data_IF_412411069848
#
_entry.id   IF_412411069848
#
_cell.length_a   1.000
_cell.length_b   1.000
_cell.length_c   1.000
_cell.angle_alpha   90.00
_cell.angle_beta   90.00
_cell.angle_gamma   90.00
#
_symmetry.space_group_name_H-M   'P 1'
#
loop_
_entity.id
_entity.type
_entity.pdbx_description
1 polymer ?
#
# COMPACT_ATOMS: atom_id res chain seq x y z
N UNK A 1 -16.02 15.59 -8.47
CA UNK A 1 -15.11 15.67 -7.26
C UNK A 1 -14.22 15.17 -6.69
N UNK A 2 -13.36 15.19 -6.83
CA UNK A 2 -12.06 14.96 -6.68
C UNK A 2 -12.05 13.88 -5.21
N UNK A 3 -12.24 13.15 -5.00
CA UNK A 3 -11.76 11.86 -3.58
C UNK A 3 -10.61 12.46 -3.22
N UNK A 4 -10.73 13.17 -2.35
CA UNK A 4 -9.61 13.30 -1.95
C UNK A 4 -8.95 11.96 -0.26
N UNK A 5 -7.66 11.75 -0.62
CA UNK A 5 -7.52 10.78 0.50
C UNK A 5 -7.94 11.48 1.99
N UNK A 6 -8.39 11.07 2.60
CA UNK A 6 -9.09 11.48 3.84
C UNK A 6 -9.02 10.33 4.92
N UNK A 7 -7.82 9.76 5.92
CA UNK A 7 -7.78 8.73 6.92
C UNK A 7 -10.01 8.77 7.46
N UNK A 8 -10.55 9.86 7.47
CA UNK A 8 -11.53 9.80 7.96
C UNK A 8 -12.56 9.16 6.85
N UNK A 9 -12.73 9.51 5.76
CA UNK A 9 -13.54 8.97 4.52
C UNK A 9 -12.77 7.41 4.17
N UNK A 10 -11.74 7.37 3.93
CA UNK A 10 -11.33 6.26 3.80
C UNK A 10 -11.21 4.89 4.72
N UNK A 11 -11.44 3.99 4.43
CA UNK A 11 -11.65 2.79 5.14
C UNK A 11 -10.36 2.16 5.89
N UNK A 12 -9.35 3.10 6.55
CA UNK A 12 -7.81 3.03 7.03
C UNK A 12 -7.61 1.97 8.00
N UNK A 13 -8.68 0.88 8.47
CA UNK A 13 -8.83 0.13 9.10
C UNK A 13 -8.63 -1.28 8.21
N UNK A 14 -8.81 -1.45 7.00
CA UNK A 14 -8.35 -2.04 5.87
C UNK A 14 -7.11 -2.04 5.16
N UNK A 15 -6.36 -0.62 5.81
CA UNK A 15 -4.81 -1.05 5.49
C UNK A 15 -4.18 -1.10 6.68
N UNK A 16 -2.55 -1.62 6.00
CA UNK A 16 -1.83 -1.39 7.16
C UNK A 16 -0.63 -0.49 7.04
N UNK A 17 -0.48 0.34 8.21
CA UNK A 17 0.90 0.98 7.98
C UNK A 17 1.75 0.78 8.56
N UNK A 18 2.78 1.37 7.89
CA UNK A 18 4.29 2.07 7.52
C UNK A 18 4.47 2.59 8.08
N UNK A 19 5.15 3.18 9.45
CA UNK A 19 5.93 4.25 9.50
C UNK A 19 7.40 4.47 9.61
N UNK A 20 7.78 5.74 8.93
CA UNK A 20 9.10 5.87 7.80
C UNK A 20 9.68 7.27 9.05
N UNK A 21 10.44 7.27 9.84
CA UNK A 21 11.28 8.54 10.81
C UNK A 21 9.98 8.77 11.59
N UNK A 22 9.59 10.55 11.66
CA UNK A 22 8.36 10.78 12.34
C UNK A 22 6.89 10.40 11.69
N UNK A 23 6.54 10.13 10.59
CA UNK A 23 5.58 9.61 10.02
C UNK A 23 4.87 11.03 9.88
N UNK A 24 5.42 12.49 9.71
CA UNK A 24 4.48 13.40 9.63
C UNK A 24 3.87 13.36 8.27
N UNK A 25 4.24 13.14 6.81
CA UNK A 25 3.62 13.20 5.84
C UNK A 25 2.46 11.85 5.66
N UNK A 26 1.71 11.88 4.81
CA UNK A 26 0.61 10.31 5.05
C UNK A 26 0.27 10.07 3.53
N UNK A 27 0.60 8.99 2.93
CA UNK A 27 0.02 8.67 1.47
C UNK A 27 -0.63 7.25 1.83
N UNK A 28 -1.33 7.00 0.82
CA UNK A 28 -2.53 5.65 0.46
C UNK A 28 -1.25 5.24 -0.56
N UNK A 29 -0.94 3.94 -0.81
CA UNK A 29 -0.63 3.07 -1.46
C UNK A 29 -1.53 1.61 -1.83
N UNK A 30 -2.41 1.67 -2.91
CA UNK A 30 -2.69 0.20 -3.38
C UNK A 30 -1.89 -0.53 -3.90
N UNK A 31 -0.99 -1.45 -3.24
CA UNK A 31 -0.22 -3.19 -3.57
C UNK A 31 -0.59 -3.93 -4.23
N UNK A 32 -0.18 -4.67 -4.97
CA UNK A 32 -0.12 -6.51 -4.86
C UNK A 32 1.36 -6.84 -4.88
N UNK A 33 1.34 -7.99 -3.74
CA UNK A 33 2.31 -8.58 -3.39
C UNK A 33 3.40 -9.14 -4.47
N UNK A 34 2.71 -9.55 -5.62
CA UNK A 34 3.80 -9.77 -7.26
C UNK A 34 4.06 -8.44 -8.18
N UNK A 35 3.51 -7.65 -7.49
CA UNK A 35 3.95 -6.64 -8.72
C UNK A 35 5.38 -6.23 -8.01
N UNK A 36 6.06 -6.31 -9.10
CA UNK A 36 7.70 -5.83 -8.84
C UNK A 36 8.21 -4.52 -8.93
N UNK A 37 6.87 -3.42 -9.37
CA UNK A 37 7.07 -2.36 -9.29
C UNK A 37 6.46 -1.45 -8.00
N UNK A 38 5.93 -2.39 -7.30
CA UNK A 38 5.41 -2.44 -5.67
C UNK A 38 6.27 -2.62 -5.26
N UNK A 39 6.97 -4.06 -5.62
CA UNK A 39 8.48 -4.22 -4.78
C UNK A 39 9.52 -3.39 -4.64
N UNK A 40 9.50 -2.72 -6.29
CA UNK A 40 10.68 -1.59 -6.36
C UNK A 40 9.98 0.11 -5.32
N UNK A 41 9.12 0.31 -5.46
CA UNK A 41 8.51 1.24 -4.67
C UNK A 41 8.75 1.11 -2.74
N UNK A 42 8.87 -0.50 -2.34
CA UNK A 42 9.84 -0.68 -1.03
C UNK A 42 10.69 -0.10 -1.40
N UNK A 43 12.09 -0.92 -2.59
CA UNK A 43 13.45 -1.76 -2.10
C UNK A 43 14.13 0.22 -2.31
N UNK A 44 13.42 0.87 -3.61
CA UNK A 44 14.24 1.80 -3.84
C UNK A 44 13.68 3.79 -3.56
N UNK A 45 12.57 3.62 -3.43
CA UNK A 45 11.71 4.86 -3.29
C UNK A 45 11.97 4.58 -1.24
N UNK A 46 10.74 3.96 -0.63
CA UNK A 46 10.37 4.22 0.43
C UNK A 46 11.42 3.86 1.69
N UNK A 47 13.01 3.08 0.70
CA UNK A 47 13.85 2.94 1.68
C UNK A 47 15.08 3.66 1.64
N UNK A 48 14.28 4.97 0.90
CA UNK A 48 15.36 6.21 0.99
C UNK A 48 14.72 7.48 1.78
N UNK A 49 13.10 7.49 2.08
CA UNK A 49 12.31 8.20 2.48
C UNK A 49 12.29 8.07 4.49
N UNK A 50 12.12 9.31 4.85
CA UNK A 50 11.79 9.52 6.29
C UNK A 50 10.89 10.88 6.53
N UNK A 51 10.05 10.60 7.36
CA UNK A 51 9.08 11.26 7.82
C UNK A 51 7.21 11.49 6.83
N UNK A 52 7.23 9.97 6.94
CA UNK A 52 6.36 9.52 5.89
C UNK A 52 5.88 8.20 6.62
N UNK A 53 4.14 8.23 6.86
CA UNK A 53 3.34 7.09 6.93
C UNK A 53 2.45 6.73 5.39
N UNK A 54 2.67 5.36 5.46
CA UNK A 54 2.66 4.90 4.22
C UNK A 54 1.17 3.65 4.48
N UNK A 55 0.22 3.94 4.14
CA UNK A 55 -1.25 3.17 4.28
C UNK A 55 -1.34 2.05 3.15
N UNK A 56 -0.75 0.97 3.47
CA UNK A 56 -0.82 -0.46 2.43
C UNK A 56 -2.50 -0.63 2.01
N UNK A 57 -3.16 -0.32 1.21
CA UNK A 57 -3.83 -1.39 0.77
C UNK A 57 -4.10 -1.83 -0.25
N UNK A 58 -4.21 -3.36 0.25
CA UNK A 58 -3.52 -4.72 -0.41
C UNK A 58 -4.80 -4.67 -1.63
N UNK A 59 -4.41 -4.67 -3.00
CA UNK A 59 -5.51 -4.90 -4.02
C UNK A 59 -4.57 -5.82 -5.21
N UNK A 60 -5.14 -7.33 -4.42
CA UNK A 60 -4.45 -8.08 -5.51
C UNK A 60 -5.03 -8.44 -6.79
N UNK A 61 -4.40 -8.26 -7.75
CA UNK A 61 -5.00 -8.25 -8.93
C UNK A 61 -3.94 -8.91 -9.63
N UNK A 62 -3.10 -9.49 -9.43
CA UNK A 62 -2.07 -10.55 -10.42
C UNK A 62 -2.64 -12.03 -9.92
N UNK A 63 -3.32 -12.30 -10.01
CA UNK A 63 -4.01 -14.18 -9.42
C UNK A 63 -3.79 -14.10 -8.44
N UNK A 64 -4.37 -15.52 -8.01
CA UNK A 64 -4.42 -16.04 -6.66
C UNK A 64 -3.22 -16.39 -6.11
N UNK A 65 -2.37 -16.35 -6.37
CA UNK A 65 -1.32 -16.11 -5.10
C UNK A 65 -1.04 -14.95 -4.67
N UNK A 66 -1.50 -13.84 -5.40
CA UNK A 66 -1.74 -12.43 -4.60
C UNK A 66 -2.72 -12.38 -3.68
N UNK A 67 -3.47 -12.97 -3.99
CA UNK A 67 -4.78 -13.06 -3.02
C UNK A 67 -4.44 -13.63 -1.78
N UNK A 68 -3.94 -15.03 -1.95
CA UNK A 68 -3.24 -15.46 -0.58
C UNK A 68 -2.09 -14.74 -0.05
N UNK A 69 -1.01 -14.27 -0.56
CA UNK A 69 0.34 -13.80 -0.20
C UNK A 69 -0.44 -12.45 0.73
N UNK A 70 -1.79 -11.43 0.33
CA UNK A 70 -2.19 -10.66 0.67
C UNK A 70 -2.80 -11.03 2.48
N UNK A 71 -3.96 -11.91 1.90
CA UNK A 71 -4.58 -12.56 3.24
C UNK A 71 -3.51 -12.84 4.08
N UNK A 72 -2.49 -13.55 3.86
CA UNK A 72 -1.09 -14.20 4.77
C UNK A 72 -0.74 -13.07 5.38
N UNK A 73 -0.13 -11.92 4.62
CA UNK A 73 1.04 -10.55 5.10
C UNK A 73 -0.38 -10.04 6.36
N UNK A 74 -1.40 -9.44 6.19
CA UNK A 74 -3.05 -9.20 6.63
C UNK A 74 -3.07 -9.83 8.16
N UNK A 75 -2.76 -11.51 7.79
CA UNK A 75 -3.12 -11.51 8.86
C UNK A 75 -1.94 -12.06 10.01
N UNK A 76 -1.07 -11.30 9.38
CA UNK A 76 0.50 -11.85 10.91
C UNK A 76 0.25 -10.99 11.51
N UNK A 77 1.19 -10.93 12.40
CA UNK A 77 1.19 -9.74 14.22
C UNK A 77 1.77 -8.72 13.39
N UNK A 78 3.08 -8.52 12.61
CA UNK A 78 3.56 -7.45 12.49
C UNK A 78 3.58 -7.37 10.85
N UNK A 79 2.04 -6.94 10.30
CA UNK A 79 2.01 -6.75 8.72
C UNK A 79 2.88 -6.26 8.06
N UNK A 80 3.23 -4.90 8.13
CA UNK A 80 4.08 -3.50 7.94
C UNK A 80 5.70 -4.53 7.59
N UNK A 81 5.65 -5.42 8.56
CA UNK A 81 7.41 -6.28 8.99
C UNK A 81 7.04 -7.46 7.81
N UNK A 82 6.20 -7.80 7.77
CA UNK A 82 5.99 -9.03 6.62
C UNK A 82 6.23 -9.16 5.01
N UNK A 83 5.43 -7.26 4.88
CA UNK A 83 5.35 -6.81 3.95
C UNK A 83 6.37 -6.87 3.36
N UNK A 84 7.33 -5.74 4.03
CA UNK A 84 9.22 -5.45 3.92
C UNK A 84 9.79 -6.71 3.38
N UNK A 85 9.75 -7.47 4.39
CA UNK A 85 10.46 -8.96 4.60
C UNK A 85 10.38 -9.84 3.07
N UNK A 86 9.27 -9.61 2.83
CA UNK A 86 8.74 -10.17 1.73
C UNK A 86 9.09 -9.39 0.39
N UNK A 87 9.51 -7.83 0.46
CA UNK A 87 9.71 -6.91 -0.53
C UNK A 87 11.30 -7.05 -0.50
N UNK A 88 11.84 -6.60 0.42
CA UNK A 88 13.25 -6.46 0.31
C UNK A 88 14.21 -8.22 0.00
N UNK A 89 13.65 -9.00 1.05
CA UNK A 89 14.29 -10.09 0.79
C UNK A 89 13.91 -11.27 0.66
N UNK A 90 13.10 -11.29 -0.35
CA UNK A 90 12.00 -12.11 -0.73
C UNK A 90 11.29 -13.18 -0.59
N UNK A 91 11.53 -12.95 1.27
CA UNK A 91 10.92 -14.03 2.17
C UNK A 91 9.22 -13.99 2.27
N UNK A 92 9.34 -15.38 1.67
CA UNK A 92 7.69 -15.32 1.47
C UNK A 92 7.05 -15.32 2.89
N UNK A 93 5.65 -14.80 3.13
CA UNK A 93 5.13 -14.68 4.17
C UNK A 93 4.23 -16.38 4.38
N UNK A 94 4.78 -16.42 5.59
CA UNK A 94 4.18 -17.62 6.11
C UNK A 94 3.26 -18.25 7.30
N UNK A 95 2.08 -18.43 7.35
CA UNK A 95 1.17 -18.91 8.24
C UNK A 95 -0.74 -19.22 6.77
N UNK A 96 -1.53 -18.98 8.23
CA UNK A 96 -2.84 -18.95 7.36
C UNK A 96 -3.57 -17.51 7.88
N UNK A 97 -4.22 -17.72 6.90
CA UNK A 97 -5.07 -16.23 6.72
C UNK A 97 -6.39 -17.11 7.66
N UNK A 98 -7.44 -15.78 7.58
CA UNK A 98 -8.66 -15.57 8.62
C UNK A 98 -9.47 -14.87 7.01
N UNK A 99 -10.97 -15.93 7.14
CA UNK A 99 -11.68 -15.43 6.82
C UNK A 99 -11.98 -13.83 6.50
N UNK A 100 -12.13 -13.24 7.32
CA UNK A 100 -12.17 -11.80 7.90
C UNK A 100 -11.34 -11.11 6.90
N UNK A 101 -10.07 -11.71 6.52
CA UNK A 101 -9.25 -10.79 5.63
C UNK A 101 -9.11 -11.22 4.31
N UNK A 102 -9.88 -11.94 4.11
CA UNK A 102 -10.57 -12.29 2.64
C UNK A 102 -11.38 -10.96 2.54
N UNK A 103 -12.41 -10.83 3.17
CA UNK A 103 -13.54 -9.63 2.72
C UNK A 103 -12.41 -8.37 3.18
N UNK A 104 -11.68 -7.74 3.63
CA UNK A 104 -10.77 -6.94 3.57
C UNK A 104 -10.17 -6.48 2.15
N UNK A 105 -10.08 -7.65 1.66
CA UNK A 105 -9.16 -7.30 0.53
C UNK A 105 -10.37 -7.11 -1.01
N UNK A 106 -11.76 -7.62 -0.65
CA UNK A 106 -12.62 -7.86 -1.50
C UNK A 106 -12.84 -5.95 -1.17
N UNK A 107 -13.00 -5.16 0.31
CA UNK A 107 -13.69 -4.24 0.34
C UNK A 107 -12.44 -3.19 0.12
N UNK A 108 -11.27 -3.70 -0.18
CA UNK A 108 -9.80 -2.89 -1.11
C UNK A 108 -10.32 -2.70 -2.30
N UNK A 109 -10.80 -3.54 -3.02
CA UNK A 109 -10.88 -3.93 -4.41
C UNK A 109 -11.84 -2.88 -4.70
N UNK A 110 -13.24 -2.94 -4.05
CA UNK A 110 -14.54 -1.90 -4.02
C UNK A 110 -14.22 -0.59 -4.04
N UNK A 111 -13.19 -0.32 -3.41
CA UNK A 111 -12.51 1.12 -2.97
C UNK A 111 -11.90 1.31 -4.13
N UNK A 112 -10.82 1.10 -4.94
CA UNK A 112 -9.74 0.97 -5.92
C UNK A 112 -10.74 0.70 -6.94
N UNK A 113 -11.82 0.21 -7.42
CA UNK A 113 -12.97 0.56 -8.45
C UNK A 113 -13.07 1.94 -8.29
N UNK A 114 -14.26 2.10 -7.92
CA UNK A 114 -14.62 3.30 -7.43
C UNK A 114 -13.77 4.52 -7.14
N UNK A 115 -12.22 4.07 -6.64
CA UNK A 115 -11.39 5.24 -7.83
C UNK A 115 -10.93 5.22 -8.70
N UNK A 116 -11.31 4.01 -9.59
CA UNK A 116 -10.51 4.16 -10.98
C UNK A 116 -9.34 3.63 -10.98
N UNK A 117 -8.81 2.77 -10.24
CA UNK A 117 -7.40 2.71 -9.96
C UNK A 117 -7.18 1.42 -11.38
N UNK A 118 -6.67 1.62 -12.37
CA UNK A 118 -6.30 0.86 -13.05
C UNK A 118 -5.17 -0.17 -13.10
N UNK A 119 -3.86 0.43 -12.59
CA UNK A 119 -2.69 -0.15 -12.18
C UNK A 119 -2.19 0.00 -10.57
N UNK A 120 -0.70 -0.89 -10.43
CA UNK A 120 -0.60 -0.69 -8.92
C UNK A 120 1.03 -1.09 -10.01
N UNK A 121 1.91 -0.03 -8.46
CA UNK A 121 1.35 0.53 -7.62
C UNK A 121 0.53 1.76 -7.78
N UNK A 122 -0.57 1.97 -7.03
CA UNK A 122 -1.30 3.31 -7.02
C UNK A 122 -1.24 4.03 -5.85
N UNK A 123 -0.52 5.72 -5.69
CA UNK A 123 -0.12 6.33 -5.12
C UNK A 123 -1.08 7.44 -4.65
N UNK A 124 -1.70 7.95 -3.17
CA UNK A 124 -2.44 9.32 -2.93
C UNK A 124 -1.69 9.27 -2.39
N UNK A 125 -2.08 11.09 -2.53
CA UNK A 125 -1.08 11.78 -0.87
C UNK A 125 -2.25 12.41 -0.27
N UNK A 126 -2.20 12.87 0.90
CA UNK A 126 -2.50 13.41 1.90
C UNK A 126 -4.15 14.60 1.12
N UNK A 127 -3.12 15.43 0.40
CA UNK A 127 -4.05 16.12 -0.42
C UNK A 127 -5.62 15.99 -1.30
N UNK A 128 -5.92 14.28 -1.70
CA UNK A 128 -6.08 13.75 -3.01
C UNK A 128 -5.70 13.60 -3.90
N UNK A 129 -4.10 14.44 -4.49
CA UNK A 129 -3.47 14.16 -5.60
C UNK A 129 -3.23 12.63 -5.75
N UNK A 130 -3.32 12.17 -7.13
CA UNK A 130 -3.29 11.14 -7.49
C UNK A 130 -4.46 10.24 -8.26
N UNK A 131 -4.64 9.12 -8.75
CA UNK A 131 -3.68 8.14 -8.35
C UNK A 131 -1.81 8.28 -8.86
N UNK A 132 -1.01 8.20 -8.73
CA UNK A 132 0.31 8.13 -9.30
C UNK A 132 0.88 7.04 -8.97
N UNK A 133 1.92 6.26 -10.55
CA UNK A 133 2.34 5.70 -10.62
C UNK A 133 3.51 4.84 -9.44
N UNK A 134 4.12 4.26 -9.65
CA UNK A 134 5.70 4.27 -9.39
C UNK A 134 6.42 5.58 -9.55
N UNK A 135 7.20 5.75 -8.64
CA UNK A 135 7.90 7.20 -8.84
C UNK A 135 9.11 6.97 -7.37
N UNK A 136 10.21 7.62 -8.11
CA UNK A 136 11.72 7.66 -7.43
C UNK A 136 11.00 7.83 -6.41
N UNK A 137 12.20 8.02 -5.04
CA UNK A 137 11.95 9.07 -3.77
C UNK A 137 12.19 10.17 -4.12
N UNK A 138 12.84 11.04 -4.86
CA UNK A 138 12.96 12.58 -5.42
C UNK A 138 11.65 12.86 -5.61
N UNK A 139 11.13 12.04 -6.70
CA UNK A 139 9.79 12.60 -7.46
C UNK A 139 8.46 12.83 -6.32
N UNK A 140 8.30 11.43 -5.10
CA UNK A 140 7.43 11.51 -4.41
C UNK A 140 8.01 12.57 -3.36
N UNK A 141 9.11 12.76 -2.95
CA UNK A 141 9.56 14.38 -1.75
C UNK A 141 9.41 15.29 -2.14
N UNK A 142 9.19 15.64 -3.80
CA UNK A 142 8.73 16.58 -4.67
C UNK A 142 7.23 17.14 -4.35
N UNK A 143 6.53 15.68 -4.87
CA UNK A 143 5.38 15.59 -5.05
C UNK A 143 4.08 16.14 -3.39
N UNK A 144 5.40 15.32 -2.30
CA UNK A 144 4.50 15.74 -0.75
C UNK A 144 4.50 16.84 -0.71
N UNK A 145 5.90 17.83 -0.35
CA UNK A 145 6.41 19.08 -0.01
C UNK A 145 4.86 20.15 -1.07
N UNK A 146 4.63 19.26 -2.29
CA UNK A 146 3.56 20.77 -2.51
C UNK A 146 2.03 20.11 -2.15
N UNK A 147 1.62 18.93 -1.71
CA UNK A 147 0.75 18.88 -1.13
C UNK A 147 0.09 19.42 0.24
#
# INVERSE_FOLDING_TARGET
MSMKFDEKNWPVGHAFTTKLGDGSAKIAVFADPNCGWCKRLVQETLSKMENLTVYWFFYPVLGEDSVVKSAVILSSKTPNKAWYEWCMDEKAPTGMFKASQMKVLEDNSRLAEKLKIETVPAIFLEDGAGPFGFMTAMELGEKIQHS
#
